data_IF_900421622815
#
_entry.id   IF_900421622815
#
_cell.length_a   1.000
_cell.length_b   1.000
_cell.length_c   1.000
_cell.angle_alpha   90.00
_cell.angle_beta   90.00
_cell.angle_gamma   90.00
#
_symmetry.space_group_name_H-M   'P 1'
#
loop_
_entity.id
_entity.type
_entity.pdbx_description
1 polymer ?
#
# COMPACT_ATOMS: atom_id res chain seq x y z
N UNK A 1 -6.15 7.18 8.83
CA UNK A 1 -5.09 6.85 8.64
C UNK A 1 -4.22 7.09 10.03
N UNK A 2 -3.33 6.97 10.57
CA UNK A 2 -2.24 7.63 12.26
C UNK A 2 -0.92 7.30 11.48
N UNK A 3 0.15 7.91 12.36
CA UNK A 3 1.29 8.06 12.26
C UNK A 3 2.00 6.28 11.77
N UNK A 4 1.28 5.41 12.94
CA UNK A 4 2.06 4.45 13.33
C UNK A 4 2.19 3.50 12.03
N UNK A 5 0.65 3.62 11.20
CA UNK A 5 0.79 2.83 9.96
C UNK A 5 1.35 3.83 8.90
N UNK A 6 1.66 5.08 8.85
CA UNK A 6 2.45 5.36 7.72
C UNK A 6 3.81 5.07 8.32
N UNK A 7 4.58 5.26 9.29
CA UNK A 7 5.99 4.75 9.43
C UNK A 7 6.03 3.42 8.31
N UNK A 8 5.19 2.54 8.73
CA UNK A 8 5.64 1.21 7.97
C UNK A 8 5.39 1.57 6.65
N UNK A 9 4.43 2.13 6.47
CA UNK A 9 4.40 2.49 5.04
C UNK A 9 6.08 3.22 4.39
N UNK A 10 6.16 3.54 5.55
CA UNK A 10 7.58 4.65 5.16
C UNK A 10 8.70 3.87 5.22
N UNK A 11 8.66 2.62 6.14
CA UNK A 11 9.77 1.83 6.14
C UNK A 11 9.99 0.80 4.99
N UNK A 12 8.61 0.56 4.53
CA UNK A 12 8.76 -0.37 3.18
C UNK A 12 9.11 0.40 2.34
N UNK A 13 9.06 1.85 1.93
CA UNK A 13 8.96 2.93 0.80
C UNK A 13 10.52 3.14 0.66
N UNK A 14 11.45 3.32 1.46
CA UNK A 14 12.66 3.73 2.19
C UNK A 14 13.64 2.08 1.69
N UNK A 15 12.83 1.38 1.91
CA UNK A 15 13.73 -0.23 1.73
C UNK A 15 13.32 -0.83 0.46
N UNK A 16 12.13 -0.70 -0.33
CA UNK A 16 11.85 -0.19 -1.41
C UNK A 16 11.20 0.59 -2.27
N UNK A 17 12.13 1.02 -2.69
CA UNK A 17 11.78 2.48 -3.66
C UNK A 17 10.15 2.10 -4.47
N UNK A 18 9.36 3.39 -4.28
CA UNK A 18 8.12 3.61 -5.08
C UNK A 18 8.50 4.26 -6.69
N UNK A 19 9.85 3.94 -6.85
CA UNK A 19 10.01 4.68 -8.34
C UNK A 19 10.94 3.41 -8.78
N UNK A 20 10.98 3.29 -9.69
CA UNK A 20 12.38 2.21 -10.55
C UNK A 20 13.89 3.07 -11.03
N UNK A 21 14.73 2.38 -10.71
CA UNK A 21 15.76 2.60 -11.83
C UNK A 21 15.68 2.74 -12.86
N UNK A 22 17.20 3.12 -13.45
CA UNK A 22 16.86 3.33 -14.92
C UNK A 22 17.02 1.87 -15.81
N UNK A 23 17.15 1.12 -15.15
CA UNK A 23 17.32 -0.32 -15.68
C UNK A 23 15.95 -1.35 -15.56
N UNK A 24 15.12 -0.51 -15.10
CA UNK A 24 13.32 -1.16 -14.87
C UNK A 24 13.23 -1.48 -13.43
N UNK A 25 14.64 -1.84 -12.56
CA UNK A 25 14.31 -2.67 -10.88
C UNK A 25 14.58 -1.80 -10.41
N UNK A 26 13.29 -2.51 -9.07
CA UNK A 26 13.25 -1.43 -8.19
C UNK A 26 14.75 -1.61 -7.31
N UNK A 27 14.63 -0.32 -6.73
CA UNK A 27 15.92 -0.46 -5.64
C UNK A 27 15.68 -0.44 -4.59
N UNK A 28 16.43 -1.72 -4.24
CA UNK A 28 16.15 -3.17 -3.07
C UNK A 28 17.15 -2.33 -2.04
N UNK A 29 17.18 -1.25 -1.22
CA UNK A 29 18.32 -1.35 -0.36
C UNK A 29 17.68 -2.68 1.03
N UNK A 30 19.45 -3.06 1.05
CA UNK A 30 19.52 -4.31 1.74
C UNK A 30 19.00 -3.90 3.43
N UNK A 31 17.64 -4.13 3.38
CA UNK A 31 17.04 -3.88 4.51
C UNK A 31 16.69 -5.48 5.12
N UNK A 32 17.21 -5.79 6.00
CA UNK A 32 17.30 -7.37 6.39
C UNK A 32 15.79 -7.97 6.89
N UNK A 33 15.29 -7.24 7.04
CA UNK A 33 13.60 -7.25 7.77
C UNK A 33 12.90 -7.83 6.32
N UNK A 34 12.98 -7.34 5.09
CA UNK A 34 12.17 -7.78 4.17
C UNK A 34 12.76 -8.91 3.89
N UNK A 35 13.85 -9.50 3.60
CA UNK A 35 14.59 -10.55 3.28
C UNK A 35 14.07 -11.70 4.04
N UNK A 36 13.63 -11.61 5.18
CA UNK A 36 12.60 -12.94 5.99
C UNK A 36 11.11 -13.00 5.29
N UNK A 37 11.02 -12.09 4.36
CA UNK A 37 9.71 -11.81 3.38
C UNK A 37 9.84 -12.64 1.92
N UNK A 38 10.66 -12.62 1.76
CA UNK A 38 11.42 -13.18 0.14
C UNK A 38 10.82 -14.72 -0.04
N UNK A 39 10.19 -15.01 -0.74
CA UNK A 39 10.25 -16.33 -1.17
C UNK A 39 11.23 -16.69 -1.65
N UNK A 40 12.20 -15.95 -2.67
CA UNK A 40 13.37 -16.37 -3.97
C UNK A 40 14.38 -15.28 -3.61
N UNK A 41 14.52 -14.99 -2.71
CA UNK A 41 15.75 -14.09 -2.36
C UNK A 41 15.42 -12.74 -2.62
N UNK A 42 13.87 -12.24 -3.47
CA UNK A 42 14.17 -10.76 -3.25
C UNK A 42 15.11 -10.34 -4.90
N UNK A 43 14.91 -11.63 -6.00
CA UNK A 43 15.60 -11.53 -6.80
C UNK A 43 15.35 -10.03 -8.15
N UNK A 44 14.14 -10.55 -8.41
CA UNK A 44 13.28 -9.89 -9.39
C UNK A 44 12.49 -8.61 -8.64
N UNK A 45 11.45 -8.45 -9.63
CA UNK A 45 10.53 -7.30 -9.14
C UNK A 45 9.13 -7.28 -8.14
N UNK A 46 8.98 -8.97 -8.90
CA UNK A 46 7.27 -9.63 -8.39
C UNK A 46 7.72 -9.96 -6.74
N UNK A 47 9.03 -10.34 -6.77
CA UNK A 47 9.33 -11.58 -5.23
C UNK A 47 9.71 -10.08 -4.59
N UNK A 48 10.38 -8.53 -4.90
CA UNK A 48 10.50 -7.53 -4.02
C UNK A 48 8.99 -7.17 -3.74
N UNK A 49 8.17 -6.99 -4.44
CA UNK A 49 6.69 -6.52 -3.98
C UNK A 49 6.13 -7.05 -3.24
N UNK A 50 6.56 -8.73 -3.58
CA UNK A 50 5.62 -9.69 -2.66
C UNK A 50 6.09 -9.51 -1.30
N UNK A 51 7.39 -9.52 -0.94
CA UNK A 51 7.94 -9.05 0.22
C UNK A 51 7.47 -8.42 1.13
N UNK A 52 7.42 -6.87 0.28
CA UNK A 52 6.81 -5.49 0.80
C UNK A 52 5.46 -5.66 1.34
N UNK A 53 4.55 -6.20 0.30
CA UNK A 53 3.33 -6.86 0.94
C UNK A 53 3.08 -7.59 1.96
N UNK A 54 3.96 -8.57 2.13
CA UNK A 54 3.85 -9.63 2.88
C UNK A 54 4.16 -8.68 4.38
N UNK A 55 4.95 -7.72 4.35
CA UNK A 55 5.64 -7.53 5.39
C UNK A 55 4.39 -6.42 5.90
N UNK A 56 4.52 -5.74 4.91
CA UNK A 56 2.67 -4.68 5.90
C UNK A 56 1.62 -6.20 6.43
N UNK A 57 1.40 -6.68 5.48
CA UNK A 57 0.41 -7.74 6.27
C UNK A 57 0.76 -8.33 7.55
N UNK A 58 1.66 -8.38 7.77
CA UNK A 58 2.25 -9.02 9.01
C UNK A 58 2.25 -8.27 10.12
N UNK A 59 2.90 -7.10 9.63
CA UNK A 59 2.92 -5.78 10.79
C UNK A 59 1.16 -5.72 11.06
N UNK A 60 0.63 -5.16 10.38
CA UNK A 60 -0.93 -5.10 10.45
C UNK A 60 -1.99 -6.40 11.10
N UNK A 61 -1.96 -7.34 10.38
CA UNK A 61 -2.70 -8.62 10.75
C UNK A 61 -2.47 -9.88 11.23
N UNK A 62 -0.54 -10.22 11.69
CA UNK A 62 0.44 -10.94 11.66
C UNK A 62 -0.28 -11.80 13.32
N UNK A 63 -1.29 -11.71 13.76
CA UNK A 63 -2.23 -12.46 14.82
C UNK A 63 -2.51 -11.37 15.99
N UNK A 64 -2.29 -12.36 17.46
CA UNK A 64 -2.32 -11.47 18.55
C UNK A 64 -1.77 -10.78 19.26
N UNK A 65 -0.13 -10.61 18.77
CA UNK A 65 0.80 -9.88 19.33
C UNK A 65 0.80 -8.77 17.84
N UNK A 66 0.60 -8.49 16.64
CA UNK A 66 0.45 -7.86 15.92
C UNK A 66 -0.44 -6.49 16.07
N UNK A 67 0.41 -5.01 16.79
CA UNK A 67 -0.14 -4.27 16.85
C UNK A 67 -0.84 -4.37 17.48
N UNK A 68 -1.32 -4.44 19.28
CA UNK A 68 -2.16 -4.86 20.23
C UNK A 68 -2.41 -3.16 20.48
N UNK A 69 -2.05 -2.11 19.97
CA UNK A 69 -2.05 -0.97 20.03
C UNK A 69 -2.81 -0.27 19.61
N UNK A 70 -3.92 -0.98 18.35
CA UNK A 70 -4.85 -0.62 17.44
C UNK A 70 -5.71 -1.30 17.61
N UNK A 71 -6.67 -0.81 18.72
CA UNK A 71 -8.09 -1.45 18.98
C UNK A 71 -9.16 -1.54 17.44
N UNK A 72 -8.12 -1.31 16.49
CA UNK A 72 -8.57 -1.40 15.43
C UNK A 72 -7.92 -1.74 13.79
N UNK A 73 -8.11 -2.85 14.07
CA UNK A 73 -8.15 -3.73 12.50
C UNK A 73 -9.38 -3.13 11.84
N UNK A 74 -8.97 -1.74 11.19
CA UNK A 74 -9.92 -1.25 10.47
C UNK A 74 -9.83 -1.82 8.87
N UNK A 75 -10.91 -2.08 8.63
CA UNK A 75 -10.87 -2.86 6.82
C UNK A 75 -9.99 -2.15 5.99
N UNK A 76 -9.78 -0.12 6.28
CA UNK A 76 -9.17 0.77 5.23
C UNK A 76 -7.51 0.52 6.08
N UNK A 77 -7.19 -0.23 6.23
CA UNK A 77 -5.58 -0.88 5.94
C UNK A 77 -5.55 -1.91 5.33
N UNK A 78 -5.86 -3.00 5.45
CA UNK A 78 -5.82 -3.64 3.95
C UNK A 78 -6.03 -3.13 2.78
N UNK A 79 -6.81 -1.83 2.68
CA UNK A 79 -7.35 -0.86 1.23
C UNK A 79 -5.88 -0.09 1.50
N UNK A 80 -5.22 0.43 1.96
CA UNK A 80 -4.01 0.95 1.87
C UNK A 80 -3.08 -0.27 1.31
N UNK A 81 -2.86 -1.41 1.80
CA UNK A 81 -1.64 -1.94 1.50
C UNK A 81 -1.89 -2.72 -0.17
N UNK A 82 -3.30 -2.69 -0.19
CA UNK A 82 -3.71 -2.92 -1.68
C UNK A 82 -3.59 -1.89 -2.92
N UNK A 83 -3.66 -0.21 -2.01
CA UNK A 83 -3.45 0.62 -2.84
C UNK A 83 -2.01 0.71 -2.95
N UNK A 84 -0.91 0.53 -2.47
CA UNK A 84 0.44 0.72 -2.62
C UNK A 84 0.47 -0.53 -3.51
N UNK A 85 0.09 -1.73 -3.08
CA UNK A 85 0.64 -3.12 -4.19
C UNK A 85 0.34 -2.95 -5.51
N UNK A 86 -0.77 -2.47 -5.76
CA UNK A 86 -1.60 -1.57 -7.05
C UNK A 86 -0.45 -1.23 -8.01
N UNK A 87 -0.26 -0.03 -7.14
CA UNK A 87 0.90 0.79 -7.71
C UNK A 87 2.27 0.16 -8.27
N UNK A 88 2.62 -0.49 -7.06
CA UNK A 88 3.58 -1.13 -7.17
C UNK A 88 4.04 -1.96 -8.27
N UNK A 89 2.74 -2.81 -8.49
CA UNK A 89 2.80 -3.75 -10.03
C UNK A 89 2.74 -2.88 -11.13
N UNK A 90 1.87 -2.06 -11.17
CA UNK A 90 1.46 -1.09 -12.22
C UNK A 90 2.91 -0.25 -12.68
N UNK A 91 3.77 -0.03 -11.92
CA UNK A 91 5.30 0.44 -12.44
C UNK A 91 5.92 -0.77 -13.12
N UNK A 92 5.59 -1.97 -12.77
CA UNK A 92 6.43 -3.06 -13.54
C UNK A 92 6.39 -3.40 -14.92
N UNK A 93 5.12 -2.49 -15.69
CA UNK A 93 5.09 -2.40 -16.80
C UNK A 93 6.43 -2.16 -18.04
N UNK A 94 6.34 -3.07 -18.93
CA UNK A 94 7.20 -3.19 -20.20
C UNK A 94 6.55 -2.63 -21.19
N UNK A 95 5.26 -1.99 -21.52
CA UNK A 95 4.75 -1.41 -22.54
C UNK A 95 3.24 -0.74 -21.51
N UNK A 96 2.29 -0.12 -22.46
CA UNK A 96 0.97 0.63 -22.26
C UNK A 96 0.28 -0.26 -21.57
N UNK A 97 0.13 -1.48 -21.29
CA UNK A 97 -0.46 -2.58 -20.48
C UNK A 97 0.40 -3.13 -19.35
N UNK A 98 -0.08 -3.43 -18.18
CA UNK A 98 0.67 -4.47 -16.70
C UNK A 98 0.01 -5.68 -17.02
N UNK A 99 0.65 -6.28 -16.77
CA UNK A 99 0.09 -8.30 -16.63
C UNK A 99 0.52 -7.83 -15.71
N UNK A 100 -0.56 -8.27 -14.51
CA UNK A 100 -0.23 -8.73 -13.03
C UNK A 100 -0.59 -9.87 -12.55
N UNK A 101 -1.30 -10.60 -13.74
CA UNK A 101 -1.37 -12.38 -14.03
C UNK A 101 -0.79 -12.73 -13.56
N UNK A 102 0.69 -12.68 -13.67
CA UNK A 102 1.96 -13.58 -13.15
C UNK A 102 2.34 -13.45 -11.77
N UNK A 103 2.07 -11.84 -11.70
CA UNK A 103 2.21 -12.08 -9.47
C UNK A 103 0.88 -12.82 -9.00
N UNK A 104 -0.19 -12.81 -9.19
CA UNK A 104 -1.29 -13.56 -8.85
C UNK A 104 -0.95 -14.85 -9.10
N UNK A 105 -0.57 -15.74 -9.89
CA UNK A 105 -0.37 -17.46 -10.19
C UNK A 105 0.60 -17.76 -9.30
N UNK A 106 1.78 -16.47 -9.13
CA UNK A 106 2.95 -16.69 -8.56
C UNK A 106 2.94 -16.82 -7.18
N UNK A 107 2.56 -15.94 -6.56
CA UNK A 107 2.53 -15.16 -5.10
C UNK A 107 1.44 -14.98 -4.44
N UNK A 108 -0.01 -15.10 -4.94
CA UNK A 108 -1.20 -15.09 -4.52
C UNK A 108 -2.33 -16.30 -4.43
N UNK A 109 -1.84 -16.84 -5.31
CA UNK A 109 -2.68 -18.55 -5.25
C UNK A 109 -1.29 -19.46 -5.10
N UNK A 110 -0.02 -19.59 -5.86
CA UNK A 110 0.67 -20.30 -5.16
C UNK A 110 1.32 -20.23 -4.29
N UNK A 111 1.19 -19.10 -3.69
CA UNK A 111 2.14 -18.31 -2.72
C UNK A 111 1.84 -18.94 -1.32
N UNK A 112 2.91 -19.81 -0.48
CA UNK A 112 2.40 -20.35 0.33
C UNK A 112 1.87 -19.73 1.68
N UNK A 113 2.73 -17.91 1.45
CA UNK A 113 2.90 -17.27 3.10
C UNK A 113 1.45 -16.57 2.40
N UNK A 114 1.08 -16.30 1.53
CA UNK A 114 -0.43 -15.41 0.79
C UNK A 114 -1.56 -16.57 2.11
N UNK A 115 -0.96 -18.36 1.41
CA UNK A 115 -2.30 -18.51 1.53
C UNK A 115 -2.35 -19.73 3.31
N UNK A 116 -0.97 -19.48 4.04
CA UNK A 116 -1.23 -19.59 5.53
C UNK A 116 -2.55 -18.59 6.11
N UNK A 117 -2.97 -20.47 7.72
CA UNK A 117 -3.76 -19.75 8.07
C UNK A 117 -3.58 -19.07 8.76
N UNK A 118 -4.22 -17.66 9.60
CA UNK A 118 -4.00 -16.36 9.96
C UNK A 118 -4.94 -16.98 11.31
N UNK A 119 -4.28 -17.35 12.54
CA UNK A 119 -4.71 -17.41 13.83
C UNK A 119 -5.49 -15.78 14.74
N UNK A 120 -7.15 -15.97 15.35
CA UNK A 120 -7.17 -14.74 15.95
C UNK A 120 -7.68 -13.90 15.06
N UNK A 121 -8.29 -13.65 13.78
CA UNK A 121 -8.55 -12.92 13.09
C UNK A 121 -9.92 -13.58 12.65
N UNK A 122 -11.03 -12.11 12.28
CA UNK A 122 -12.31 -12.30 11.80
C UNK A 122 -12.69 -12.42 10.75
N UNK A 123 -13.70 -12.47 10.02
CA UNK A 123 -14.04 -12.19 8.61
C UNK A 123 -13.05 -12.76 7.29
N UNK A 124 -11.94 -13.08 7.73
CA UNK A 124 -10.62 -13.32 6.74
C UNK A 124 -10.09 -14.94 7.72
N UNK A 125 -9.58 -15.60 6.68
CA UNK A 125 -8.74 -16.68 7.29
C UNK A 125 -7.15 -17.19 6.74
N UNK A 126 -6.51 -16.15 5.66
CA UNK A 126 -5.64 -16.03 4.96
C UNK A 126 -5.38 -14.41 4.75
N UNK A 127 -4.18 -14.12 3.90
CA UNK A 127 -4.17 -13.10 2.92
C UNK A 127 -4.38 -13.00 1.63
N UNK A 128 -4.37 -14.17 1.09
CA UNK A 128 -5.54 -14.16 -0.46
C UNK A 128 -6.63 -13.97 -0.06
N UNK A 129 -7.33 -14.34 0.90
CA UNK A 129 -9.15 -14.29 0.91
C UNK A 129 -8.77 -12.73 1.21
N UNK A 130 -8.23 -12.11 1.54
CA UNK A 130 -7.96 -10.09 2.22
C UNK A 130 -8.48 -9.58 1.14
N UNK A 131 -7.76 -10.22 -0.17
CA UNK A 131 -6.93 -9.24 -1.12
C UNK A 131 -8.31 -9.96 -2.32
N UNK A 132 -8.57 -10.91 -2.04
CA UNK A 132 -9.66 -11.54 -3.20
C UNK A 132 -10.74 -10.97 -2.96
N UNK A 133 -11.36 -10.63 -1.69
CA UNK A 133 -12.58 -9.51 -1.05
C UNK A 133 -12.22 -8.13 -1.81
N UNK A 134 -11.27 -7.76 -2.37
CA UNK A 134 -10.84 -6.06 -2.11
C UNK A 134 -10.26 -6.55 -4.02
N UNK A 135 -10.90 -6.97 -4.72
CA UNK A 135 -10.64 -7.40 -6.23
C UNK A 135 -11.05 -5.95 -6.71
N UNK A 136 -11.88 -5.39 -6.77
CA UNK A 136 -12.32 -4.17 -7.19
C UNK A 136 -11.08 -3.34 -6.89
N UNK A 137 -10.54 -2.80 -5.85
CA UNK A 137 -9.03 -1.78 -5.88
C UNK A 137 -7.71 -2.50 -6.78
N UNK A 138 -7.34 -4.13 -6.99
CA UNK A 138 -6.88 -4.26 -7.81
C UNK A 138 -7.40 -4.40 -9.13
N UNK A 139 -8.13 -3.97 -9.50
CA UNK A 139 -8.48 -3.74 -10.98
C UNK A 139 -8.59 -2.56 -11.27
N UNK A 140 -8.77 -1.58 -10.35
CA UNK A 140 -8.39 0.47 -10.46
C UNK A 140 -7.25 0.07 -11.75
N UNK A 141 -7.90 1.28 -12.97
CA UNK A 141 -6.83 1.97 -13.81
C UNK A 141 -5.63 2.50 -13.38
N UNK A 142 -4.59 2.44 -13.78
CA UNK A 142 -3.04 2.95 -13.32
C UNK A 142 -2.87 4.28 -13.34
N UNK A 143 -3.39 4.98 -14.35
CA UNK A 143 -3.70 6.84 -14.17
C UNK A 143 -4.48 7.11 -12.95
N UNK A 144 -5.60 6.05 -12.51
CA UNK A 144 -6.32 6.72 -11.15
C UNK A 144 -5.50 6.34 -10.32
N UNK A 145 -4.95 4.91 -10.09
CA UNK A 145 -3.92 4.29 -9.29
C UNK A 145 -3.05 5.65 -8.77
N UNK A 146 -2.06 5.86 -9.91
CA UNK A 146 -0.87 7.05 -9.55
C UNK A 146 -1.33 7.93 -8.86
N UNK A 147 -2.64 8.18 -9.26
CA UNK A 147 -3.28 9.98 -8.41
C UNK A 147 -3.51 9.59 -6.90
N UNK A 148 -4.19 8.12 -6.55
CA UNK A 148 -4.62 7.98 -5.31
C UNK A 148 -3.29 7.62 -4.90
N UNK A 149 -2.64 7.48 -5.21
CA UNK A 149 -0.79 6.63 -4.65
C UNK A 149 0.10 8.40 -4.11
N UNK A 150 -0.16 9.15 -5.14
CA UNK A 150 0.10 10.27 -4.91
C UNK A 150 0.09 10.82 -3.40
N UNK A 151 -1.65 11.15 -3.52
CA UNK A 151 -2.41 11.72 -2.46
C UNK A 151 -2.06 11.16 -1.48
N UNK A 152 -2.51 9.26 -1.29
CA UNK A 152 -1.98 9.05 -0.02
C UNK A 152 -0.80 8.95 0.58
N UNK A 153 0.85 9.24 -0.21
CA UNK A 153 2.14 9.23 -0.12
C UNK A 153 2.19 10.69 0.78
N UNK A 154 1.45 11.78 0.00
CA UNK A 154 1.19 13.35 0.79
C UNK A 154 0.62 13.19 2.08
N UNK A 155 -0.27 12.33 2.39
CA UNK A 155 -1.88 11.82 3.66
C UNK A 155 -0.23 11.30 4.72
N UNK A 156 0.18 10.04 3.92
CA UNK A 156 1.24 9.50 5.40
C UNK A 156 2.34 10.80 5.74
N UNK A 157 2.98 11.64 4.78
CA UNK A 157 3.72 12.60 5.21
C UNK A 157 3.23 13.32 6.14
N UNK A 158 1.93 13.90 5.67
CA UNK A 158 1.53 14.83 6.94
C UNK A 158 1.63 14.25 8.57
N UNK A 159 1.01 13.08 8.60
CA UNK A 159 0.60 12.26 9.56
C UNK A 159 1.93 11.75 10.44
N UNK A 160 3.45 11.22 9.65
CA UNK A 160 4.54 11.40 10.08
C UNK A 160 5.12 12.43 10.66
N UNK A 161 5.26 13.87 9.76
CA UNK A 161 5.31 15.03 10.16
C UNK A 161 4.47 15.92 11.63
N UNK A 162 3.56 15.53 11.78
CA UNK A 162 2.40 15.52 12.70
C UNK A 162 3.29 15.20 13.71
N UNK A 163 3.79 16.07 14.64
CA UNK A 163 4.26 16.08 16.14
C UNK A 163 3.36 17.13 16.65
N UNK A 164 3.05 16.67 17.74
CA UNK A 164 2.35 17.56 18.79
C UNK A 164 3.25 18.60 19.59
N UNK A 165 4.11 18.18 19.60
CA UNK A 165 5.26 18.58 20.37
C UNK A 165 6.34 19.40 19.81
N UNK A 166 7.03 19.35 18.30
CA UNK A 166 7.66 19.66 17.68
C UNK A 166 7.05 19.72 16.34
N UNK A 167 5.77 20.18 15.89
CA UNK A 167 5.25 20.75 14.70
C UNK A 167 6.20 22.23 13.89
N UNK A 168 6.74 21.85 13.05
CA UNK A 168 7.30 22.24 12.03
C UNK A 168 5.68 22.96 11.34
N UNK A 169 5.31 24.04 11.00
CA UNK A 169 4.12 24.66 10.60
C UNK A 169 4.33 24.80 9.00
N UNK A 170 5.66 25.55 8.74
CA UNK A 170 5.88 25.63 7.76
C UNK A 170 5.82 24.77 6.61
N UNK A 171 6.07 23.12 7.06
CA UNK A 171 6.30 22.12 6.17
C UNK A 171 5.60 21.25 6.31
N UNK A 172 4.44 21.25 7.83
CA UNK A 172 2.77 20.85 7.19
C UNK A 172 2.27 21.23 6.41
N UNK A 173 2.38 22.71 6.32
CA UNK A 173 1.54 23.92 5.70
C UNK A 173 2.10 23.59 4.07
N UNK A 174 2.77 23.24 3.62
CA UNK A 174 3.38 23.20 2.35
C UNK A 174 2.66 21.71 2.38
N UNK A 175 2.80 20.59 2.97
CA UNK A 175 2.93 19.20 2.75
C UNK A 175 0.85 19.06 2.31
N UNK A 176 0.20 19.93 3.28
CA UNK A 176 -1.39 20.07 3.49
C UNK A 176 -2.07 20.74 2.10
N UNK A 177 -1.32 21.59 1.93
CA UNK A 177 -1.39 22.29 0.78
C UNK A 177 -1.23 21.74 -0.94
N UNK A 178 -0.13 20.54 -0.59
CA UNK A 178 -0.03 19.76 -2.15
C UNK A 178 -1.01 18.30 -2.03
N UNK A 179 -1.26 18.00 -0.51
CA UNK A 179 -2.30 16.68 -0.69
C UNK A 179 -4.04 17.79 -1.24
N UNK A 180 -4.06 18.61 -0.33
CA UNK A 180 -5.31 19.42 -1.35
C UNK A 180 -5.25 19.35 -2.85
N UNK A 181 -4.53 20.13 -3.39
CA UNK A 181 -4.34 20.03 -4.46
C UNK A 181 -4.46 18.83 -5.34
N UNK A 182 -3.72 17.43 -4.82
CA UNK A 182 -3.90 16.73 -5.14
C UNK A 182 -4.79 15.51 -5.33
N UNK A 183 -5.67 15.94 -4.51
CA UNK A 183 -6.83 15.28 -3.78
C UNK A 183 -7.96 16.41 -4.80
N UNK A 184 -7.75 17.43 -5.20
CA UNK A 184 -8.77 18.11 -6.27
C UNK A 184 -8.74 17.52 -7.32
N UNK A 185 -7.34 16.93 -8.00
CA UNK A 185 -7.25 16.21 -9.26
C UNK A 185 -7.70 15.34 -9.42
N UNK A 186 -8.21 14.59 -8.00
CA UNK A 186 -8.85 13.47 -8.43
C UNK A 186 -10.66 13.41 -8.41
N UNK A 187 -10.78 14.55 -7.91
CA UNK A 187 -12.44 15.36 -7.99
C UNK A 187 -13.10 15.38 -8.93
N UNK A 188 -11.79 16.14 -10.07
CA UNK A 188 -12.27 17.63 -11.24
C UNK A 188 -12.55 15.64 -12.35
N UNK A 189 -11.73 15.18 -12.31
CA UNK A 189 -11.34 14.06 -13.09
C UNK A 189 -12.81 12.65 -13.23
N UNK A 190 -14.14 13.34 -13.65
CA UNK A 190 -14.96 12.33 -13.56
C UNK A 190 -15.14 11.52 -14.64
N UNK A 191 -14.58 10.84 -14.42
CA UNK A 191 -14.47 8.91 -14.97
C UNK A 191 -15.20 8.26 -13.81
N UNK A 192 -16.08 7.36 -14.66
CA UNK A 192 -16.60 6.22 -13.24
C UNK A 192 -15.76 5.64 -12.14
N UNK A 193 -14.49 5.21 -12.67
CA UNK A 193 -13.69 4.86 -11.73
C UNK A 193 -12.99 5.91 -10.89
N UNK A 194 -12.48 6.96 -10.93
CA UNK A 194 -12.33 8.23 -10.50
C UNK A 194 -13.44 8.35 -9.05
N UNK A 195 -14.51 8.41 -9.69
CA UNK A 195 -15.51 8.73 -8.51
C UNK A 195 -15.61 7.27 -7.58
N UNK A 196 -16.04 6.45 -8.25
CA UNK A 196 -15.56 4.94 -7.25
C UNK A 196 -14.51 5.35 -5.83
N UNK A 197 -13.30 5.98 -6.66
CA UNK A 197 -12.47 5.84 -5.75
C UNK A 197 -12.52 6.97 -4.87
N UNK A 198 -12.78 8.38 -5.39
CA UNK A 198 -13.18 9.51 -4.57
C UNK A 198 -13.87 9.13 -3.28
N UNK A 199 -15.36 8.95 -3.59
CA UNK A 199 -15.85 7.82 -2.52
C UNK A 199 -15.72 7.15 -1.44
N UNK A 200 -14.58 6.18 -2.20
CA UNK A 200 -14.22 5.49 -1.39
C UNK A 200 -12.99 5.93 -0.14
N UNK A 201 -12.09 7.36 -1.26
CA UNK A 201 -11.07 7.96 -0.25
C UNK A 201 -12.06 8.50 1.45
N UNK A 202 -13.09 8.98 0.79
CA UNK A 202 -14.35 9.97 1.54
C UNK A 202 -14.76 9.22 2.49
N UNK A 203 -15.10 7.79 2.01
CA UNK A 203 -15.59 6.53 3.06
C UNK A 203 -14.24 6.64 4.19
N UNK A 204 -13.02 5.95 3.51
CA UNK A 204 -12.42 5.79 4.61
C UNK A 204 -12.20 6.81 5.53
N UNK A 205 -11.91 8.12 5.00
CA UNK A 205 -11.34 9.08 6.00
C UNK A 205 -12.79 10.14 7.08
N UNK A 206 -14.08 9.45 6.84
CA UNK A 206 -15.25 10.09 7.59
C UNK A 206 -15.49 8.96 8.73
N UNK A 207 -14.89 7.79 8.34
CA UNK A 207 -15.04 6.34 9.16
C UNK A 207 -13.91 6.28 9.99
N UNK A 208 -12.91 7.81 10.22
CA UNK A 208 -11.50 7.17 11.29
C UNK A 208 -12.17 7.95 12.55
#
# INVERSE_FOLDING_TARGET
MNKKVCEKFQEVRNSLSDELSSSGSYNFNDAEFLNDYCDKKCHDNFDKISAGCLYLFKQFFGGYESFNDVANRKINIADYILIWLRYMLDLTRTDDNVDIGPFYEQYIYNGQKYNEKIVGVTGYETYKELIDKKENLMSIDIKAMSKFYDAFILLCMIYIEFDEEKLNCNKFSELAKEFAKKYDELNEDYNNVYVMIFHYFQHIHENL
#
